data_IF_306484556155
#
_entry.id   IF_306484556155
#
_cell.length_a   1.000
_cell.length_b   1.000
_cell.length_c   1.000
_cell.angle_alpha   90.00
_cell.angle_beta   90.00
_cell.angle_gamma   90.00
#
_symmetry.space_group_name_H-M   'P 1'
#
loop_
_entity.id
_entity.type
_entity.pdbx_description
1 polymer ?
#
# COMPACT_ATOMS: atom_id res chain seq x y z
N UNK A 1 -28.48 -23.08 -5.14
CA UNK A 1 -26.97 -24.01 -5.49
C UNK A 1 -26.36 -23.66 -4.31
N UNK A 2 -25.60 -24.23 -3.72
CA UNK A 2 -24.91 -23.94 -2.60
C UNK A 2 -23.60 -23.81 -3.05
N UNK A 3 -22.43 -22.95 -2.77
CA UNK A 3 -21.31 -22.33 -3.56
C UNK A 3 -20.11 -22.96 -2.20
N UNK A 4 -19.70 -24.12 -2.36
CA UNK A 4 -18.60 -24.87 -1.40
C UNK A 4 -17.83 -23.97 -1.01
N UNK A 5 -17.59 -23.88 0.34
CA UNK A 5 -16.57 -23.76 1.13
C UNK A 5 -15.09 -24.68 0.94
N UNK A 6 -13.97 -23.86 0.31
CA UNK A 6 -12.95 -24.46 -0.07
C UNK A 6 -11.84 -24.57 1.33
N UNK A 7 -11.74 -25.43 1.97
CA UNK A 7 -10.61 -25.71 3.23
C UNK A 7 -9.74 -25.78 2.38
N UNK A 8 -9.00 -24.86 3.21
CA UNK A 8 -7.41 -24.63 2.75
C UNK A 8 -6.91 -26.36 3.49
N UNK A 9 -6.45 -27.18 2.35
CA UNK A 9 -5.73 -28.67 3.02
C UNK A 9 -4.32 -27.86 3.56
N UNK A 10 -4.03 -27.71 4.84
CA UNK A 10 -2.39 -27.48 5.42
C UNK A 10 -1.96 -28.80 5.34
N UNK A 11 -1.05 -29.07 4.11
CA UNK A 11 -0.34 -30.33 4.45
C UNK A 11 0.71 -30.18 5.79
N UNK A 12 -0.10 -31.22 6.80
CA UNK A 12 1.07 -31.32 8.09
C UNK A 12 1.95 -32.01 7.71
N UNK A 13 3.63 -31.94 7.41
CA UNK A 13 4.85 -32.90 7.65
C UNK A 13 4.83 -33.26 8.87
N UNK A 14 4.57 -34.34 9.37
CA UNK A 14 5.00 -35.08 10.53
C UNK A 14 6.75 -34.94 10.38
N UNK A 15 7.01 -34.30 10.36
CA UNK A 15 8.90 -34.66 10.83
C UNK A 15 8.87 -34.93 12.30
N UNK A 16 9.84 -36.24 12.54
CA UNK A 16 10.22 -37.03 13.62
C UNK A 16 11.40 -36.18 14.00
N UNK A 17 11.22 -34.91 14.99
CA UNK A 17 12.11 -34.06 16.04
C UNK A 17 13.27 -35.45 16.20
N UNK A 18 14.21 -35.28 15.49
CA UNK A 18 15.65 -35.47 16.07
C UNK A 18 16.30 -33.79 16.89
N UNK A 19 16.44 -34.34 18.20
CA UNK A 19 17.08 -32.78 18.85
C UNK A 19 18.08 -32.43 18.47
N UNK A 20 19.02 -32.28 17.50
CA UNK A 20 19.82 -31.87 16.60
C UNK A 20 19.92 -31.44 15.74
N UNK A 21 18.64 -30.94 15.22
CA UNK A 21 18.61 -30.40 14.02
C UNK A 21 18.53 -28.64 13.82
N UNK A 22 17.84 -27.90 14.85
CA UNK A 22 17.52 -26.45 14.68
C UNK A 22 18.77 -25.42 14.80
N UNK A 23 20.31 -26.22 15.00
CA UNK A 23 20.99 -25.01 14.49
C UNK A 23 21.57 -25.06 13.25
N UNK A 24 20.79 -25.19 12.69
CA UNK A 24 21.76 -24.85 11.10
C UNK A 24 20.49 -23.68 10.80
N UNK A 25 21.32 -22.78 9.75
CA UNK A 25 20.40 -21.46 9.36
C UNK A 25 20.09 -21.85 7.59
N UNK A 26 19.30 -21.83 7.37
CA UNK A 26 18.87 -21.60 5.70
C UNK A 26 17.93 -20.91 5.60
N UNK A 27 17.94 -20.48 4.16
CA UNK A 27 16.58 -19.32 3.87
C UNK A 27 15.15 -20.17 3.64
N UNK A 28 14.09 -19.37 3.73
CA UNK A 28 12.54 -19.70 3.94
C UNK A 28 12.03 -18.90 2.94
N UNK A 29 10.71 -19.20 2.38
CA UNK A 29 10.17 -18.48 1.73
C UNK A 29 8.54 -18.95 2.39
N UNK A 30 7.92 -17.87 2.60
CA UNK A 30 6.42 -18.09 2.74
C UNK A 30 5.79 -17.16 2.11
N UNK A 31 4.67 -17.87 1.84
CA UNK A 31 3.68 -17.03 0.62
C UNK A 31 2.23 -16.68 1.26
N UNK A 32 1.64 -16.00 1.36
CA UNK A 32 0.02 -15.57 1.84
C UNK A 32 -1.02 -14.97 0.55
N UNK A 33 -1.73 -14.85 0.29
CA UNK A 33 -2.77 -14.24 -0.01
C UNK A 33 -3.57 -13.10 0.73
N UNK A 34 -3.53 -12.13 1.14
CA UNK A 34 -3.80 -11.09 1.77
C UNK A 34 -3.80 -9.86 1.16
N UNK A 35 -5.20 -8.87 1.84
CA UNK A 35 -5.12 -7.65 1.47
C UNK A 35 -5.35 -7.00 -0.35
N UNK A 36 -6.05 -8.45 -0.73
CA UNK A 36 -6.22 -8.57 -1.95
C UNK A 36 -5.18 -8.53 -2.91
N UNK A 37 -4.08 -9.01 -2.32
CA UNK A 37 -2.79 -9.06 -3.47
C UNK A 37 -1.72 -10.36 -2.89
N UNK A 38 -0.56 -11.19 -3.16
CA UNK A 38 0.49 -11.95 -2.78
C UNK A 38 1.24 -11.01 -1.47
N UNK A 39 1.34 -11.55 -0.85
CA UNK A 39 2.52 -11.23 0.07
C UNK A 39 3.60 -12.04 0.59
N UNK A 40 4.56 -12.22 0.17
CA UNK A 40 5.97 -12.79 0.56
C UNK A 40 6.69 -12.65 1.18
N UNK A 41 7.25 -13.49 2.05
CA UNK A 41 8.40 -13.24 2.94
C UNK A 41 9.58 -14.65 2.95
N UNK A 42 10.43 -14.02 2.22
CA UNK A 42 11.45 -14.30 2.12
C UNK A 42 12.61 -14.39 3.48
N UNK A 43 12.45 -15.22 4.39
CA UNK A 43 13.34 -15.32 5.40
C UNK A 43 15.27 -15.76 4.71
N UNK A 44 16.29 -15.01 5.55
CA UNK A 44 17.16 -14.98 5.38
C UNK A 44 18.02 -15.47 6.48
N UNK A 45 18.59 -16.54 5.84
CA UNK A 45 19.93 -17.34 7.09
C UNK A 45 19.71 -17.23 8.71
N UNK A 46 18.29 -17.79 8.64
CA UNK A 46 17.42 -18.38 9.90
C UNK A 46 17.02 -19.21 10.21
N UNK A 47 16.88 -19.89 11.64
CA UNK A 47 16.47 -21.51 11.71
C UNK A 47 15.21 -21.44 11.44
N UNK A 48 14.58 -22.73 11.39
CA UNK A 48 13.57 -23.24 10.95
C UNK A 48 12.48 -23.14 12.16
N UNK A 49 12.59 -23.11 13.33
CA UNK A 49 12.04 -21.97 14.99
C UNK A 49 11.62 -20.85 14.54
N UNK A 50 12.85 -20.21 14.48
CA UNK A 50 12.68 -18.75 13.94
C UNK A 50 12.07 -18.37 12.88
N UNK A 51 11.73 -19.07 11.67
CA UNK A 51 10.97 -18.69 10.72
C UNK A 51 9.67 -18.84 10.64
N UNK A 52 9.28 -20.10 11.55
CA UNK A 52 7.86 -20.34 12.04
C UNK A 52 7.23 -19.79 13.41
N UNK A 53 7.80 -19.16 14.20
CA UNK A 53 7.29 -18.35 15.13
C UNK A 53 7.30 -17.22 14.85
N UNK A 54 8.25 -16.21 13.70
CA UNK A 54 7.76 -15.13 13.42
C UNK A 54 6.28 -15.28 12.36
N UNK A 55 6.54 -16.08 11.50
CA UNK A 55 4.80 -16.60 10.68
C UNK A 55 3.81 -16.65 11.30
N UNK A 56 3.63 -17.04 12.69
CA UNK A 56 2.77 -17.49 13.16
C UNK A 56 1.91 -16.10 13.92
N UNK A 57 3.44 -15.43 14.09
CA UNK A 57 3.20 -13.98 14.49
C UNK A 57 2.11 -13.05 13.32
N UNK A 58 3.09 -13.22 12.40
CA UNK A 58 2.47 -12.55 10.98
C UNK A 58 0.98 -12.59 11.09
N UNK A 59 1.23 -14.29 10.42
CA UNK A 59 -0.73 -14.65 10.52
C UNK A 59 -1.48 -14.30 11.39
N UNK A 60 -1.43 -13.89 12.67
CA UNK A 60 -1.92 -13.64 14.39
C UNK A 60 -2.19 -11.85 13.25
N UNK A 61 -1.09 -10.84 13.19
CA UNK A 61 -1.72 -9.88 12.63
C UNK A 61 -2.26 -9.48 11.32
N UNK A 62 -1.54 -10.51 10.16
CA UNK A 62 -2.82 -10.64 9.10
C UNK A 62 -4.45 -10.44 9.50
N UNK A 63 -4.73 -11.51 9.82
CA UNK A 63 -6.47 -11.54 10.23
C UNK A 63 -6.83 -10.21 11.01
N UNK A 64 -6.20 -9.83 12.24
CA UNK A 64 -6.49 -8.30 12.61
C UNK A 64 -6.42 -7.49 11.30
N UNK A 65 -5.78 -7.15 10.59
CA UNK A 65 -5.45 -5.90 9.95
C UNK A 65 -6.82 -6.22 8.69
N UNK A 66 -6.62 -7.01 7.94
CA UNK A 66 -7.62 -7.59 6.81
C UNK A 66 -8.90 -7.04 7.01
N UNK A 67 -9.75 -7.78 8.86
CA UNK A 67 -10.83 -7.50 9.17
C UNK A 67 -10.86 -5.98 9.21
N UNK A 68 -10.00 -5.34 9.67
CA UNK A 68 -10.42 -3.71 10.69
C UNK A 68 -9.97 -3.11 9.66
N UNK A 69 -9.15 -3.02 8.89
CA UNK A 69 -8.61 -1.86 8.04
C UNK A 69 -9.21 -1.96 6.52
N UNK A 70 -10.50 -2.81 6.02
CA UNK A 70 -11.25 -2.80 4.67
C UNK A 70 -12.70 -1.41 5.04
N UNK A 71 -12.42 -0.59 4.08
CA UNK A 71 -13.11 0.15 4.19
C UNK A 71 -14.39 0.68 3.74
N UNK A 72 -14.86 -0.56 3.36
CA UNK A 72 -16.21 -0.68 2.60
C UNK A 72 -17.38 -1.50 3.22
N UNK A 73 -18.31 -1.19 3.69
CA UNK A 73 -19.29 -1.89 4.26
C UNK A 73 -20.25 -3.51 3.76
N UNK A 74 -19.75 -3.76 2.82
CA UNK A 74 -20.64 -4.52 1.70
C UNK A 74 -19.83 -5.84 1.59
N UNK A 75 -18.40 -6.48 2.34
CA UNK A 75 -18.01 -7.72 1.94
C UNK A 75 -18.96 -8.70 1.84
N UNK A 76 -19.55 -9.53 0.95
CA UNK A 76 -20.24 -10.47 1.49
C UNK A 76 -19.92 -11.52 2.43
N UNK A 77 -20.30 -11.63 3.28
CA UNK A 77 -19.52 -12.38 4.82
C UNK A 77 -18.41 -12.34 5.49
N UNK A 78 -18.12 -10.59 5.37
CA UNK A 78 -16.97 -10.59 6.37
C UNK A 78 -17.43 -9.37 7.35
N UNK A 79 -17.90 -9.47 8.69
CA UNK A 79 -17.99 -8.79 10.01
C UNK A 79 -17.32 -6.98 9.32
N UNK A 80 -18.17 -5.94 9.71
CA UNK A 80 -17.80 -4.77 9.38
C UNK A 80 -16.42 -4.62 9.95
N UNK A 81 -15.14 -3.60 9.10
CA UNK A 81 -14.25 -3.17 10.05
C UNK A 81 -13.82 -2.49 10.27
N UNK A 82 -13.04 -1.86 11.37
CA UNK A 82 -13.18 -0.88 12.01
C UNK A 82 -13.30 0.52 11.13
N UNK A 83 -12.54 0.67 10.17
CA UNK A 83 -12.54 2.02 8.84
C UNK A 83 -14.23 1.66 8.51
N UNK A 84 -14.56 1.03 8.55
CA UNK A 84 -16.21 1.30 7.63
C UNK A 84 -17.27 1.65 9.20
N UNK A 85 -16.63 1.13 10.46
CA UNK A 85 -17.73 2.08 11.66
C UNK A 85 -16.85 3.14 11.54
N UNK A 86 -15.69 3.42 11.24
CA UNK A 86 -16.10 5.21 12.20
C UNK A 86 -16.21 5.55 10.23
N UNK A 87 -16.33 4.89 8.87
CA UNK A 87 -16.69 5.94 7.85
C UNK A 87 -18.65 5.99 8.22
N UNK A 88 -19.39 4.53 8.52
CA UNK A 88 -20.84 4.92 9.13
C UNK A 88 -20.63 6.11 10.41
N UNK A 89 -20.42 6.01 11.11
CA UNK A 89 -19.86 7.11 12.39
C UNK A 89 -19.55 9.00 11.44
N UNK A 90 -19.12 8.82 10.69
CA UNK A 90 -18.59 10.32 9.99
C UNK A 90 -19.99 10.65 9.20
N UNK A 91 -20.28 9.52 8.59
CA UNK A 91 -21.39 9.68 7.64
C UNK A 91 -22.95 9.83 8.60
N UNK A 92 -23.37 9.46 9.58
CA UNK A 92 -23.91 9.94 10.76
C UNK A 92 -23.90 11.29 11.43
N UNK A 93 -22.26 11.85 11.18
CA UNK A 93 -22.67 12.59 12.04
C UNK A 93 -22.46 12.73 13.92
N UNK A 94 -21.82 11.25 13.96
CA UNK A 94 -21.23 10.36 15.19
C UNK A 94 -19.91 10.72 15.60
N UNK A 95 -19.43 10.93 17.08
CA UNK A 95 -18.36 10.48 17.48
C UNK A 95 -18.10 9.09 17.54
N UNK A 96 -16.69 8.45 17.33
CA UNK A 96 -16.34 6.66 17.39
C UNK A 96 -15.17 6.70 18.18
N UNK A 97 -14.87 6.28 18.96
CA UNK A 97 -13.50 5.15 19.55
C UNK A 97 -12.65 4.67 18.28
N UNK A 98 -11.45 5.37 18.31
CA UNK A 98 -10.76 4.39 17.35
C UNK A 98 -9.46 3.87 17.74
N UNK A 99 -8.93 2.64 17.49
CA UNK A 99 -7.93 2.03 18.01
C UNK A 99 -6.35 2.34 18.07
N UNK A 100 -5.74 2.39 18.68
CA UNK A 100 -4.20 3.25 18.95
C UNK A 100 -4.18 3.08 17.11
N UNK A 101 -3.66 2.06 16.98
CA UNK A 101 -2.78 1.88 15.69
C UNK A 101 -3.82 3.02 14.53
N UNK A 102 -4.71 2.48 14.27
CA UNK A 102 -5.59 2.70 13.51
C UNK A 102 -5.45 4.38 13.59
N UNK A 103 -5.88 5.19 15.47
CA UNK A 103 -5.93 6.70 15.00
C UNK A 103 -4.21 7.27 14.53
N UNK A 104 -3.56 6.80 14.82
CA UNK A 104 -2.18 6.66 14.66
C UNK A 104 -1.99 7.00 12.97
N UNK A 105 -2.42 6.28 12.33
CA UNK A 105 -2.72 5.86 10.76
C UNK A 105 -2.78 6.94 10.29
N UNK A 106 -4.45 7.06 10.95
CA UNK A 106 -5.46 8.40 10.12
C UNK A 106 -4.78 9.52 10.24
N UNK A 107 -4.30 10.22 11.33
CA UNK A 107 -3.22 11.12 11.78
C UNK A 107 -2.36 11.20 11.10
N UNK A 108 -1.11 10.35 10.77
CA UNK A 108 0.25 10.29 9.70
C UNK A 108 -0.54 10.84 8.38
N UNK A 109 -1.84 9.36 7.83
CA UNK A 109 -2.59 10.17 6.98
C UNK A 109 -2.69 11.76 6.67
N UNK A 110 -3.71 12.06 7.54
CA UNK A 110 -3.67 13.54 7.59
C UNK A 110 -2.69 14.82 7.26
N UNK A 111 -1.71 14.11 8.39
CA UNK A 111 -0.55 15.28 7.69
C UNK A 111 0.46 14.86 6.00
N UNK A 112 0.24 13.63 6.04
CA UNK A 112 0.27 13.80 4.34
C UNK A 112 -0.35 14.66 3.22
N UNK A 113 -1.51 13.69 3.72
CA UNK A 113 -2.36 14.84 2.40
C UNK A 113 -2.03 16.75 2.64
N UNK A 114 -1.91 16.74 3.72
CA UNK A 114 -0.77 18.14 3.48
C UNK A 114 0.34 18.43 3.51
N UNK A 115 1.09 17.84 3.37
CA UNK A 115 2.32 17.75 2.83
C UNK A 115 2.69 17.85 1.62
N UNK A 116 1.55 16.61 1.19
CA UNK A 116 1.54 16.60 -0.51
C UNK A 116 0.48 17.65 -1.27
N UNK A 117 -0.08 18.62 -0.41
CA UNK A 117 -1.03 19.74 -1.23
C UNK A 117 -2.59 19.05 -1.60
N UNK A 118 -2.83 18.23 -0.97
CA UNK A 118 -3.75 17.51 -1.32
C UNK A 118 -3.80 16.57 -2.50
N UNK A 119 -2.46 15.78 -2.73
CA UNK A 119 -2.29 15.20 -4.23
C UNK A 119 -2.64 13.74 -3.85
N UNK A 120 -2.07 13.22 -2.31
CA UNK A 120 -2.62 12.22 -1.53
C UNK A 120 -3.59 12.89 -0.57
N UNK A 121 -4.47 11.88 -0.32
CA UNK A 121 -6.17 12.11 0.22
C UNK A 121 -6.45 11.21 0.82
N UNK A 122 -6.74 10.77 2.41
CA UNK A 122 -7.15 9.70 2.69
C UNK A 122 -8.86 9.73 2.53
N UNK A 123 -9.23 10.90 2.71
CA UNK A 123 -10.97 10.68 2.53
C UNK A 123 -11.45 11.00 1.32
N UNK A 124 -10.78 10.30 0.21
CA UNK A 124 -11.16 10.21 -0.94
C UNK A 124 -11.92 8.89 -1.52
N UNK A 125 -12.55 8.36 -0.14
CA UNK A 125 -13.48 7.15 -0.53
C UNK A 125 -14.93 7.12 -1.25
N UNK A 126 -15.14 8.01 -1.20
CA UNK A 126 -16.49 8.25 -1.82
C UNK A 126 -16.46 8.62 -3.38
N UNK A 127 -15.14 8.97 -3.86
CA UNK A 127 -14.72 8.89 -4.97
C UNK A 127 -14.18 7.83 -5.41
N UNK A 128 -13.96 7.17 -4.99
CA UNK A 128 -13.47 5.94 -5.02
C UNK A 128 -14.32 4.84 -5.35
N UNK A 129 -15.40 5.10 -4.64
CA UNK A 129 -16.70 4.23 -4.51
C UNK A 129 -17.41 4.56 -5.70
N UNK A 130 -17.38 6.02 -6.34
CA UNK A 130 -17.93 6.37 -7.72
C UNK A 130 -17.27 6.22 -8.82
N UNK A 131 -16.20 5.72 -8.58
CA UNK A 131 -15.81 5.39 -9.77
C UNK A 131 -15.76 3.78 -9.75
N UNK A 132 -16.45 3.08 -8.51
CA UNK A 132 -15.95 1.31 -8.68
C UNK A 132 -15.09 1.00 -8.54
N UNK A 133 -14.10 1.42 -7.90
CA UNK A 133 -12.55 1.56 -7.73
C UNK A 133 -12.76 0.05 -6.03
N UNK A 134 -13.62 0.45 -5.24
CA UNK A 134 -13.87 -0.48 -4.42
C UNK A 134 -14.32 -1.69 -4.13
N UNK A 135 -14.95 -2.27 -5.45
CA UNK A 135 -15.25 -3.61 -5.73
C UNK A 135 -14.26 -3.85 -6.88
N UNK A 136 -13.48 -4.98 -6.40
CA UNK A 136 -12.72 -5.67 -8.29
C UNK A 136 -13.44 -6.41 -8.99
N UNK A 137 -14.44 -7.38 -8.26
CA UNK A 137 -15.15 -7.98 -8.82
C UNK A 137 -16.48 -7.77 -9.87
N UNK A 138 -16.44 -6.39 -9.69
CA UNK A 138 -17.78 -5.25 -10.48
C UNK A 138 -17.16 -3.90 -11.11
N UNK A 139 -16.15 -4.18 -11.48
CA UNK A 139 -15.45 -2.73 -12.22
C UNK A 139 -16.05 -2.21 -12.89
N UNK A 140 -16.58 -0.96 -12.89
CA UNK A 140 -17.55 -0.42 -13.98
C UNK A 140 -17.27 -0.69 -15.58
N UNK A 141 -18.12 -0.63 -16.14
CA UNK A 141 -17.63 -0.89 -18.24
C UNK A 141 -17.77 0.72 -18.35
N UNK A 142 -18.41 2.23 -17.90
CA UNK A 142 -18.09 3.19 -18.39
C UNK A 142 -17.66 3.94 -17.30
N UNK A 143 -17.29 5.63 -17.11
CA UNK A 143 -16.97 6.45 -15.82
C UNK A 143 -18.08 6.98 -15.73
N UNK A 144 -18.13 7.60 -14.66
CA UNK A 144 -18.95 7.93 -13.91
C UNK A 144 -19.80 9.30 -14.43
N UNK A 145 -20.60 9.73 -14.26
CA UNK A 145 -21.12 10.98 -14.98
C UNK A 145 -20.27 12.40 -14.37
N UNK A 146 -20.40 13.12 -15.02
CA UNK A 146 -19.32 14.20 -14.75
C UNK A 146 -19.92 15.29 -13.93
N UNK A 147 -20.85 15.17 -13.61
CA UNK A 147 -22.15 16.28 -12.49
C UNK A 147 -21.68 15.55 -11.16
N UNK A 148 -22.14 14.62 -10.95
CA UNK A 148 -21.52 13.43 -10.26
C UNK A 148 -19.99 13.97 -9.11
N UNK A 149 -19.01 13.45 -10.16
CA UNK A 149 -18.32 14.13 -9.75
C UNK A 149 -17.44 15.42 -9.89
N UNK A 150 -18.20 16.42 -10.45
CA UNK A 150 -17.89 18.04 -9.79
C UNK A 150 -18.70 18.04 -8.44
N UNK A 151 -19.60 17.59 -8.12
CA UNK A 151 -20.81 17.62 -6.70
C UNK A 151 -19.36 16.64 -5.55
N UNK A 152 -18.44 15.98 -5.95
CA UNK A 152 -17.76 15.36 -5.15
C UNK A 152 -16.57 16.65 -4.90
N UNK A 153 -16.01 17.10 -6.17
CA UNK A 153 -14.65 17.99 -6.10
C UNK A 153 -14.91 19.32 -5.10
N UNK A 154 -16.71 19.41 -5.47
CA UNK A 154 -17.06 21.17 -4.79
C UNK A 154 -16.73 21.02 -3.62
N UNK A 155 -17.51 19.75 -2.85
CA UNK A 155 -17.43 19.28 -1.44
C UNK A 155 -16.46 18.71 -0.51
N UNK A 156 -14.88 18.87 -1.72
CA UNK A 156 -13.65 19.00 -1.08
C UNK A 156 -13.52 18.06 0.04
N UNK A 157 -14.13 16.97 0.34
CA UNK A 157 -13.69 16.09 1.22
C UNK A 157 -11.98 16.32 1.61
N UNK A 158 -12.20 16.14 2.69
CA UNK A 158 -10.29 16.54 2.88
C UNK A 158 -10.16 15.45 4.65
N UNK A 159 -8.96 15.36 4.92
CA UNK A 159 -8.61 15.10 6.79
C UNK A 159 -8.82 16.37 7.51
N UNK A 160 -8.54 17.10 7.02
CA UNK A 160 -8.87 18.70 8.03
C UNK A 160 -10.19 19.03 8.56
N UNK A 161 -11.58 17.97 7.92
CA UNK A 161 -12.36 18.24 8.92
C UNK A 161 -12.79 16.76 9.80
N UNK A 162 -11.58 16.37 9.96
CA UNK A 162 -11.71 15.18 11.50
C UNK A 162 -10.97 16.04 12.49
N UNK A 163 -11.68 15.33 13.20
CA UNK A 163 -11.45 16.35 14.98
C UNK A 163 -11.30 15.06 15.92
N UNK A 164 -9.88 15.52 17.05
CA UNK A 164 -9.65 14.70 17.68
C UNK A 164 -10.02 15.16 19.06
N UNK A 165 -10.22 13.80 20.24
CA UNK A 165 -10.07 14.05 21.70
C UNK A 165 -9.84 12.74 21.89
N UNK A 166 -8.03 12.93 22.57
CA UNK A 166 -7.82 11.43 22.45
C UNK A 166 -7.95 10.60 21.14
N UNK A 167 -8.62 9.20 21.34
CA UNK A 167 -8.48 8.60 20.37
C UNK A 167 -10.14 8.52 19.92
N UNK A 168 -10.98 9.54 20.35
CA UNK A 168 -12.37 9.55 19.52
C UNK A 168 -12.35 10.65 18.59
N UNK A 169 -12.89 10.25 17.06
CA UNK A 169 -12.83 10.89 16.29
C UNK A 169 -14.22 11.19 16.03
N UNK A 170 -14.44 12.00 15.29
CA UNK A 170 -15.18 13.09 14.80
C UNK A 170 -15.38 14.30 13.56
N UNK A 171 -16.38 13.98 12.88
CA UNK A 171 -15.77 15.00 11.48
C UNK A 171 -16.72 15.78 11.08
N UNK A 172 -16.25 17.32 11.00
CA UNK A 172 -17.37 18.27 10.52
C UNK A 172 -17.80 18.44 9.43
N UNK A 173 -17.73 17.02 8.28
CA UNK A 173 -17.86 17.01 7.20
C UNK A 173 -18.59 15.82 7.16
N UNK A 174 -19.84 15.11 6.81
CA UNK A 174 -20.34 13.98 6.23
C UNK A 174 -20.09 13.71 5.14
N UNK A 175 -19.31 14.12 4.22
CA UNK A 175 -18.46 13.70 2.82
C UNK A 175 -17.47 13.06 2.89
N UNK A 176 -16.72 13.48 3.77
CA UNK A 176 -15.81 12.72 4.25
C UNK A 176 -15.53 11.29 4.61
N UNK A 177 -14.89 10.24 3.60
CA UNK A 177 -15.02 8.70 3.92
C UNK A 177 -13.42 8.40 3.76
N UNK A 178 -12.78 7.76 4.74
CA UNK A 178 -11.94 7.44 4.86
C UNK A 178 -11.48 6.15 3.68
N UNK A 179 -10.27 6.19 2.58
CA UNK A 179 -9.53 4.93 2.33
C UNK A 179 -8.19 5.26 2.11
N UNK A 180 -7.81 4.38 3.07
CA UNK A 180 -5.82 4.60 3.40
C UNK A 180 -5.60 3.47 2.53
N UNK A 181 -5.90 3.13 1.32
CA UNK A 181 -5.50 1.84 0.46
C UNK A 181 -4.16 2.60 -0.25
N UNK A 182 -4.00 3.45 -0.02
CA UNK A 182 -2.29 4.38 -0.53
C UNK A 182 -1.58 4.60 0.64
N UNK A 183 -1.46 4.05 1.87
CA UNK A 183 -0.49 4.34 3.02
C UNK A 183 -0.64 3.04 3.62
N UNK A 184 -1.60 1.98 3.49
CA UNK A 184 -1.94 0.56 4.69
C UNK A 184 -0.53 0.03 4.17
N UNK A 185 -0.37 -0.34 2.74
CA UNK A 185 0.45 -1.07 2.91
C UNK A 185 1.63 -0.73 3.58
N UNK A 186 2.33 0.67 3.28
CA UNK A 186 3.33 1.08 3.90
C UNK A 186 3.34 0.50 5.29
N UNK A 187 1.79 0.98 6.19
CA UNK A 187 2.34 0.57 7.65
C UNK A 187 2.23 -0.92 7.84
N UNK A 188 1.39 -1.41 7.03
CA UNK A 188 1.52 -3.01 7.43
C UNK A 188 3.35 -3.44 7.13
N UNK A 189 3.77 -3.27 6.34
CA UNK A 189 5.58 -3.14 5.97
C UNK A 189 6.17 -2.95 7.41
N UNK A 190 6.14 -1.84 8.24
CA UNK A 190 6.70 -1.52 9.38
C UNK A 190 6.28 -2.32 10.68
N UNK A 191 4.63 -2.67 10.40
CA UNK A 191 4.43 -3.40 11.50
C UNK A 191 5.27 -4.72 11.34
N UNK A 192 5.17 -5.71 10.02
CA UNK A 192 5.65 -6.87 10.04
C UNK A 192 7.24 -6.96 9.99
N UNK A 193 8.43 -5.72 9.87
CA UNK A 193 9.53 -5.58 10.23
C UNK A 193 9.60 -5.71 11.57
N UNK A 194 8.72 -5.03 12.53
CA UNK A 194 8.91 -5.14 13.64
C UNK A 194 8.69 -6.32 14.63
N UNK A 195 7.56 -7.08 13.90
CA UNK A 195 7.45 -8.42 14.39
C UNK A 195 8.83 -9.17 14.28
N UNK A 196 8.83 -9.12 12.94
CA UNK A 196 10.25 -10.09 12.33
C UNK A 196 11.39 -9.99 13.59
N UNK A 197 11.94 -8.57 13.63
CA UNK A 197 12.85 -8.54 14.67
C UNK A 197 12.73 -8.39 16.33
N UNK A 198 11.69 -8.82 16.92
CA UNK A 198 10.85 -9.26 17.83
C UNK A 198 10.91 -10.86 17.97
N UNK A 199 10.93 -11.48 16.83
CA UNK A 199 11.00 -13.00 16.31
C UNK A 199 12.52 -13.47 16.34
N UNK A 200 13.63 -12.68 16.56
CA UNK A 200 14.65 -12.95 16.44
C UNK A 200 15.07 -12.91 14.87
N UNK A 201 14.65 -12.03 13.67
CA UNK A 201 14.84 -12.27 12.35
C UNK A 201 15.98 -10.73 11.90
N UNK A 202 16.84 -11.31 11.91
CA UNK A 202 17.64 -9.94 11.20
C UNK A 202 18.01 -10.16 10.00
N UNK A 203 17.47 -11.20 9.01
CA UNK A 203 17.36 -10.68 7.52
C UNK A 203 16.14 -10.97 6.36
N UNK A 204 15.65 -10.05 6.07
CA UNK A 204 14.58 -11.06 5.64
C UNK A 204 14.04 -9.60 4.28
N UNK A 205 13.52 -9.98 3.17
CA UNK A 205 12.89 -9.73 2.46
C UNK A 205 11.76 -9.43 3.02
N UNK A 206 10.43 -8.57 2.53
CA UNK A 206 8.63 -8.66 2.90
C UNK A 206 8.24 -7.74 1.63
N UNK A 207 7.54 -8.17 0.41
CA UNK A 207 6.59 -7.97 -0.79
C UNK A 207 5.43 -8.21 -0.09
N UNK A 208 4.66 -7.21 -0.04
CA UNK A 208 3.12 -6.94 -0.37
C UNK A 208 2.65 -6.49 -1.43
N UNK A 209 2.64 -7.47 -2.56
CA UNK A 209 2.34 -7.23 -4.17
C UNK A 209 3.37 -6.61 -4.72
N UNK A 210 4.65 -6.19 -4.88
CA UNK A 210 5.11 -5.55 -5.43
C UNK A 210 6.26 -4.26 -4.66
N UNK A 211 5.41 -4.04 -3.41
CA UNK A 211 5.80 -2.95 -2.44
C UNK A 211 6.70 -3.73 -1.14
N UNK A 212 7.75 -3.50 -1.07
CA UNK A 212 8.79 -4.48 -0.20
C UNK A 212 9.28 -3.22 0.76
N UNK A 213 10.02 -4.42 2.01
CA UNK A 213 11.22 -3.76 2.57
C UNK A 213 12.28 -4.43 2.50
N UNK A 214 13.39 -4.02 3.16
CA UNK A 214 14.45 -5.27 3.45
C UNK A 214 14.72 -4.89 5.04
N UNK A 215 14.78 -6.09 5.78
CA UNK A 215 14.93 -6.53 6.74
C UNK A 215 16.69 -6.87 6.89
N UNK A 216 17.82 -6.32 7.16
CA UNK A 216 18.84 -6.61 7.62
C UNK A 216 19.85 -6.49 5.95
N UNK A 217 20.33 -7.69 5.71
CA UNK A 217 21.16 -7.60 4.66
C UNK A 217 20.90 -8.96 3.91
N UNK A 218 21.37 -8.87 2.60
CA UNK A 218 21.31 -10.36 1.77
C UNK A 218 22.56 -10.65 1.20
N UNK A 219 23.10 -12.11 2.38
CA UNK A 219 24.29 -12.61 2.03
C UNK A 219 25.36 -11.36 2.59
N UNK A 220 25.20 -10.50 3.44
CA UNK A 220 26.13 -9.45 3.95
C UNK A 220 26.23 -8.20 2.57
N UNK A 221 24.77 -7.98 1.82
CA UNK A 221 24.94 -6.79 1.05
C UNK A 221 23.95 -6.36 0.65
N UNK A 222 23.43 -5.25 0.29
CA UNK A 222 21.87 -4.65 0.19
C UNK A 222 21.34 -5.87 -0.84
N UNK A 223 20.12 -5.76 -0.67
CA UNK A 223 19.18 -6.04 -1.79
C UNK A 223 19.44 -5.38 -3.15
N UNK A 224 19.08 -6.66 -4.23
CA UNK A 224 18.72 -6.13 -5.42
C UNK A 224 17.29 -6.27 -5.93
N UNK A 225 16.87 -4.73 -6.27
CA UNK A 225 15.33 -5.08 -6.39
C UNK A 225 15.28 -4.73 -7.84
N UNK A 226 14.23 -4.77 -8.43
CA UNK A 226 13.99 -4.97 -9.49
C UNK A 226 12.86 -4.17 -9.73
N UNK A 227 13.10 -2.73 -10.49
CA UNK A 227 11.47 -1.61 -10.84
C UNK A 227 10.48 -2.58 -12.11
N UNK A 228 9.75 -2.74 -11.85
CA UNK A 228 8.81 -3.46 -13.02
C UNK A 228 8.81 -2.40 -14.27
N UNK A 229 8.73 -3.05 -15.83
CA UNK A 229 8.27 -1.95 -16.75
C UNK A 229 6.90 -2.02 -16.81
N UNK A 230 6.14 -0.48 -16.76
CA UNK A 230 4.62 -0.44 -16.49
C UNK A 230 4.11 -1.21 -17.71
N UNK A 231 4.48 -1.28 -19.01
CA UNK A 231 3.95 -2.02 -19.73
C UNK A 231 4.38 -2.81 -20.30
N UNK A 232 4.98 -3.68 -19.83
CA UNK A 232 5.87 -5.13 -20.30
C UNK A 232 6.01 -5.84 -19.08
N UNK A 233 5.89 -7.26 -19.32
CA UNK A 233 5.99 -8.26 -17.88
C UNK A 233 7.69 -8.30 -17.82
N UNK A 234 8.85 -7.20 -18.01
CA UNK A 234 9.92 -7.00 -17.68
C UNK A 234 10.29 -6.58 -16.75
N UNK A 235 11.74 -6.07 -16.19
CA UNK A 235 12.32 -5.44 -15.12
C UNK A 235 13.11 -4.09 -16.12
N UNK A 236 12.25 -3.07 -15.62
CA UNK A 236 12.80 -1.28 -16.47
C UNK A 236 14.44 -1.53 -15.51
N UNK A 237 14.30 -1.63 -14.37
CA UNK A 237 15.80 -1.37 -13.99
C UNK A 237 15.98 -1.74 -12.53
N UNK A 238 16.78 -2.46 -12.55
CA UNK A 238 16.90 -2.68 -10.68
C UNK A 238 17.70 -1.75 -9.86
N UNK A 239 17.76 -1.86 -8.93
CA UNK A 239 18.76 -0.30 -7.82
C UNK A 239 18.99 -1.61 -6.40
N UNK A 240 20.02 -1.38 -6.05
CA UNK A 240 20.69 -2.05 -4.20
C UNK A 240 19.22 -1.04 -3.32
N UNK A 241 19.03 -2.13 -2.23
CA UNK A 241 18.34 -1.45 -1.26
C UNK A 241 18.86 -2.09 -0.09
N UNK A 242 19.27 -1.14 1.07
CA UNK A 242 19.93 -0.89 1.99
C UNK A 242 18.59 -1.61 3.70
N UNK A 243 19.22 -2.44 4.09
CA UNK A 243 18.14 -2.94 5.27
C UNK A 243 17.57 -1.91 6.34
N UNK A 244 16.52 -1.78 6.27
CA UNK A 244 15.35 -0.72 6.89
C UNK A 244 14.96 0.51 5.65
N UNK A 245 15.28 0.00 4.40
CA UNK A 245 14.47 0.72 3.66
C UNK A 245 13.16 0.06 2.77
N UNK A 246 12.29 0.86 2.51
CA UNK A 246 11.18 0.28 1.87
C UNK A 246 11.02 0.77 0.54
N UNK A 247 10.79 -0.06 -0.64
CA UNK A 247 10.59 0.59 -1.95
C UNK A 247 8.58 -0.16 -2.33
N UNK A 248 8.37 1.33 -2.47
CA UNK A 248 7.03 1.49 -2.76
C UNK A 248 6.27 1.92 -4.29
N UNK A 249 5.70 1.48 -4.81
CA UNK A 249 5.28 1.85 -6.01
C UNK A 249 3.59 1.70 -6.08
N UNK A 250 3.50 2.86 -6.73
CA UNK A 250 2.20 3.24 -7.53
C UNK A 250 2.03 3.28 -8.86
N UNK A 251 0.63 2.02 -9.38
CA UNK A 251 0.95 2.30 -11.37
C UNK A 251 -0.60 1.94 -11.56
N UNK A 252 -0.66 2.38 -12.84
CA UNK A 252 -1.86 2.15 -13.22
C UNK A 252 -2.36 0.63 -13.88
N UNK A 253 -1.63 0.32 -13.90
CA UNK A 253 -1.73 -1.50 -13.89
C UNK A 253 -2.45 -2.34 -13.04
N UNK A 254 -2.25 -1.70 -11.91
CA UNK A 254 -2.89 -2.42 -10.96
C UNK A 254 -4.06 -2.63 -10.67
N UNK A 255 -5.39 -2.10 -10.80
CA UNK A 255 -6.46 -1.50 -11.05
C UNK A 255 -6.91 -0.58 -12.38
N UNK A 256 -7.58 -1.16 -13.33
CA UNK A 256 -8.20 -0.35 -14.14
C UNK A 256 -9.37 -0.94 -15.08
N UNK A 257 -10.12 -0.10 -15.64
CA UNK A 257 -10.92 -0.42 -17.03
C UNK A 257 -11.04 0.37 -18.03
N UNK A 258 -11.11 0.09 -18.70
CA UNK A 258 -11.17 0.55 -20.05
C UNK A 258 -12.75 0.51 -21.08
N UNK A 259 -12.84 2.14 -21.27
CA UNK A 259 -14.05 2.43 -22.00
C UNK A 259 -13.31 3.39 -23.30
N UNK A 260 -13.92 3.21 -24.48
CA UNK A 260 -13.63 3.84 -25.73
C UNK A 260 -12.42 3.93 -25.83
N UNK A 261 -11.68 2.85 -25.73
CA UNK A 261 -9.89 2.89 -26.17
C UNK A 261 -8.91 3.68 -25.32
N UNK A 262 -9.62 4.01 -23.94
CA UNK A 262 -8.88 5.11 -22.78
C UNK A 262 -8.87 3.97 -21.84
N UNK A 263 -7.73 4.34 -20.86
CA UNK A 263 -7.58 3.34 -19.98
C UNK A 263 -7.99 4.85 -18.47
N UNK A 264 -8.85 4.20 -17.87
CA UNK A 264 -9.30 4.67 -16.27
C UNK A 264 -8.63 3.91 -15.59
N UNK A 265 -7.80 4.47 -14.52
CA UNK A 265 -6.89 4.21 -13.75
C UNK A 265 -7.29 4.14 -12.21
N UNK A 266 -7.25 2.81 -10.97
CA UNK A 266 -7.74 3.45 -9.83
C UNK A 266 -7.04 5.01 -8.48
N UNK A 267 -6.46 5.15 -9.21
CA UNK A 267 -5.44 6.15 -8.69
C UNK A 267 -6.20 7.35 -9.64
N UNK A 268 -6.99 8.32 -8.06
CA UNK A 268 -7.40 9.02 -8.68
C UNK A 268 -6.61 11.02 -8.28
N UNK A 269 -6.84 11.78 -9.05
CA UNK A 269 -6.61 13.23 -8.62
C UNK A 269 -7.47 13.83 -7.88
N UNK A 270 -7.40 13.73 -6.48
CA UNK A 270 -8.53 14.69 -5.81
C UNK A 270 -8.95 16.07 -6.03
N UNK A 271 -8.30 16.80 -6.79
CA UNK A 271 -8.73 18.22 -7.61
C UNK A 271 -9.57 17.99 -8.32
N UNK A 272 -9.00 17.16 -9.81
CA UNK A 272 -9.59 17.47 -10.63
C UNK A 272 -11.19 16.19 -10.20
N UNK A 273 -11.02 15.33 -9.66
CA UNK A 273 -12.15 14.05 -9.60
C UNK A 273 -11.65 12.71 -10.28
N UNK A 274 -10.35 13.41 -11.40
CA UNK A 274 -10.65 11.86 -12.62
C UNK A 274 -9.53 10.93 -12.44
N UNK A 275 -9.21 10.11 -12.61
CA UNK A 275 -7.86 8.79 -12.91
C UNK A 275 -6.99 9.80 -13.33
N UNK A 276 -5.43 9.67 -12.77
CA UNK A 276 -4.28 10.02 -13.54
C UNK A 276 -4.45 9.49 -14.38
N UNK A 277 -3.49 10.38 -15.89
CA UNK A 277 -4.10 10.03 -17.20
C UNK A 277 -2.54 10.46 -18.06
N UNK A 278 -1.61 11.34 -16.93
CA UNK A 278 -0.01 11.84 -17.31
C UNK A 278 0.81 10.57 -17.08
N UNK A 279 1.16 9.87 -15.70
CA UNK A 279 1.70 8.99 -15.29
C UNK A 279 1.23 7.42 -14.79
N UNK A 280 2.29 6.84 -15.59
CA UNK A 280 1.75 4.93 -15.37
C UNK A 280 2.26 4.61 -13.99
N UNK A 281 3.41 5.04 -13.46
CA UNK A 281 4.18 4.61 -12.47
C UNK A 281 5.11 5.63 -11.42
N UNK A 282 4.73 5.30 -10.48
CA UNK A 282 6.09 6.08 -9.13
C UNK A 282 6.51 5.31 -8.77
N UNK A 283 7.53 5.82 -8.23
CA UNK A 283 8.47 4.75 -7.21
C UNK A 283 9.04 5.11 -6.06
N UNK A 284 9.13 5.27 -4.72
CA UNK A 284 9.60 5.69 -4.36
C UNK A 284 10.68 4.70 -2.85
N UNK A 285 12.14 5.24 -2.66
CA UNK A 285 12.77 4.43 -1.74
C UNK A 285 12.98 5.11 -0.83
N UNK A 286 12.23 4.97 0.63
CA UNK A 286 13.10 5.96 1.79
C UNK A 286 12.64 4.54 3.14
N UNK A 287 13.22 5.35 4.28
CA UNK A 287 13.31 4.20 5.69
C UNK A 287 11.61 4.38 5.96
N UNK A 288 11.01 5.27 5.92
CA UNK A 288 10.00 5.36 6.30
C UNK A 288 9.11 4.86 5.03
N UNK A 289 8.26 3.38 5.63
CA UNK A 289 7.83 2.62 4.75
C UNK A 289 6.08 3.75 4.23
N UNK A 290 5.58 4.33 4.99
CA UNK A 290 3.86 4.97 5.34
C UNK A 290 4.57 6.10 4.27
N UNK A 291 5.35 7.04 4.77
CA UNK A 291 5.85 8.19 3.50
C UNK A 291 5.87 7.97 2.12
N UNK A 292 6.75 6.69 1.65
CA UNK A 292 6.97 6.09 0.63
C UNK A 292 5.96 5.70 -0.04
N UNK A 293 5.22 4.91 0.61
CA UNK A 293 3.78 4.93 -0.05
C UNK A 293 2.58 5.83 -0.32
N UNK A 294 2.57 6.95 0.30
CA UNK A 294 1.51 8.23 0.27
C UNK A 294 2.78 8.77 -0.88
N UNK A 295 3.61 8.99 -0.50
CA UNK A 295 4.78 9.74 -1.72
C UNK A 295 4.47 8.96 -2.80
N UNK A 296 4.51 7.60 -3.03
CA UNK A 296 4.35 7.46 -4.30
C UNK A 296 2.79 7.51 -4.95
N UNK A 297 1.85 7.52 -4.40
CA UNK A 297 0.73 7.94 -5.12
C UNK A 297 0.69 9.29 -5.25
N UNK A 298 0.94 10.52 -4.14
CA UNK A 298 0.92 11.57 -4.57
C UNK A 298 1.95 12.07 -5.95
N UNK A 299 3.16 11.32 -5.98
CA UNK A 299 3.74 11.81 -7.29
C UNK A 299 3.43 11.33 -8.40
N UNK A 300 2.39 10.08 -8.85
CA UNK A 300 1.90 9.93 -9.88
C UNK A 300 0.86 10.85 -10.16
N UNK A 301 -0.06 11.31 -8.55
CA UNK A 301 -1.18 12.49 -8.67
C UNK A 301 -0.24 14.06 -9.50
N UNK A 302 0.73 14.04 -8.89
CA UNK A 302 1.45 15.38 -9.00
C UNK A 302 1.93 15.13 -10.70
N UNK A 303 2.48 14.15 -11.26
CA UNK A 303 3.28 14.02 -12.76
C UNK A 303 4.12 14.65 -12.72
N UNK A 304 5.05 14.93 -13.89
CA UNK A 304 6.21 15.47 -14.58
C UNK A 304 6.30 16.64 -13.77
N UNK A 305 5.20 17.54 -14.37
CA UNK A 305 5.24 19.04 -14.00
C UNK A 305 5.45 19.31 -12.26
N UNK A 306 4.83 18.64 -11.13
CA UNK A 306 4.58 18.39 -10.08
C UNK A 306 6.25 17.76 -9.30
N UNK A 307 6.87 16.89 -9.97
CA UNK A 307 7.63 15.74 -9.70
C UNK A 307 8.85 16.63 -8.64
N UNK A 308 9.54 17.25 -9.40
CA UNK A 308 10.85 18.03 -8.55
C UNK A 308 10.38 18.80 -7.15
N UNK A 309 9.21 19.39 -7.19
CA UNK A 309 9.29 19.76 -6.19
C UNK A 309 8.05 19.03 -5.07
N UNK A 310 7.34 18.22 -5.14
CA UNK A 310 6.64 17.50 -4.84
C UNK A 310 8.23 16.62 -3.65
N UNK A 311 8.91 16.08 -4.75
CA UNK A 311 10.48 15.80 -4.00
C UNK A 311 10.83 16.31 -3.40
N UNK A 312 11.23 17.71 -3.36
CA UNK A 312 11.59 18.66 -2.60
C UNK A 312 10.76 18.90 -1.03
N UNK A 313 9.99 19.37 -1.07
CA UNK A 313 8.48 19.21 -0.51
C UNK A 313 8.45 18.07 0.66
N UNK A 314 8.88 16.50 0.37
CA UNK A 314 8.69 15.86 1.44
C UNK A 314 10.50 15.17 1.58
N UNK A 315 10.95 16.08 0.81
CA UNK A 315 12.88 15.34 1.31
C UNK A 315 13.09 14.23 0.94
N UNK A 316 12.55 13.35 -0.93
CA UNK A 316 12.62 12.47 -1.04
C UNK A 316 14.03 12.12 -2.00
N UNK A 317 14.97 11.57 -1.88
CA UNK A 317 16.28 11.97 -2.52
C UNK A 317 16.19 10.61 -3.68
N UNK A 318 15.21 9.77 -3.21
CA UNK A 318 15.34 8.68 -4.38
C UNK A 318 13.69 7.65 -4.07
N UNK A 319 13.46 8.93 -6.12
CA UNK A 319 12.15 8.69 -6.15
C UNK A 319 12.86 8.77 -8.02
N UNK A 320 11.64 7.93 -8.80
CA UNK A 320 11.41 8.39 -10.40
C UNK A 320 10.16 8.08 -10.49
N UNK A 321 9.06 8.79 -11.54
CA UNK A 321 7.67 8.56 -12.43
C UNK A 321 8.29 8.18 -14.03
N UNK A 322 7.26 7.12 -14.26
CA UNK A 322 7.13 6.95 -16.00
C UNK A 322 5.90 7.41 -16.23
N UNK A 323 5.92 8.10 -17.47
CA UNK A 323 4.75 8.56 -17.74
C UNK A 323 4.13 8.18 -19.05
N UNK A 324 2.89 8.34 -19.59
CA UNK A 324 2.26 7.71 -20.84
C UNK A 324 3.18 7.50 -21.59
N UNK A 325 3.93 8.52 -21.91
CA UNK A 325 4.74 8.53 -22.91
C UNK A 325 6.05 7.48 -23.16
N UNK A 326 6.46 7.25 -21.92
CA UNK A 326 7.38 6.48 -21.10
C UNK A 326 8.64 7.06 -21.30
N UNK A 327 8.90 8.49 -21.08
CA UNK A 327 9.73 8.56 -20.75
C UNK A 327 9.92 8.76 -18.73
N UNK A 328 11.31 8.53 -18.44
CA UNK A 328 11.04 8.44 -17.18
C UNK A 328 11.96 10.00 -16.65
N UNK A 329 11.21 10.60 -15.39
CA UNK A 329 11.74 11.40 -14.74
C UNK A 329 12.26 10.56 -13.24
N UNK A 330 13.41 11.33 -12.80
CA UNK A 330 14.05 10.91 -11.56
C UNK A 330 14.84 11.67 -10.54
N UNK A 331 14.90 11.50 -9.07
CA UNK A 331 15.89 12.20 -8.26
C UNK A 331 17.18 11.69 -8.58
N UNK A 332 17.90 12.71 -8.30
CA UNK A 332 19.59 12.52 -8.61
C UNK A 332 19.99 11.26 -7.52
N UNK A 333 19.50 11.14 -6.47
CA UNK A 333 19.77 10.19 -5.58
C UNK A 333 18.97 8.71 -6.10
N UNK A 334 18.13 8.45 -6.83
CA UNK A 334 18.16 7.91 -7.93
C UNK A 334 18.36 7.66 -9.01
N UNK A 335 18.64 8.85 -9.77
CA UNK A 335 19.96 8.33 -10.72
C UNK A 335 21.16 7.31 -10.28
N UNK A 336 21.50 7.70 -9.06
CA UNK A 336 22.97 7.04 -8.88
C UNK A 336 22.59 5.96 -7.99
N UNK A 337 21.59 5.10 -7.90
CA UNK A 337 21.39 3.78 -7.23
C UNK A 337 20.81 2.79 -8.57
N UNK A 338 19.99 3.21 -9.76
CA UNK A 338 19.73 3.05 -10.69
C UNK A 338 20.51 2.51 -11.70
N UNK A 339 20.00 0.93 -11.81
CA UNK A 339 21.00 0.12 -12.89
C UNK A 339 20.17 -0.24 -14.17
N UNK A 340 19.93 0.47 -15.59
CA UNK A 340 19.19 0.26 -16.33
C UNK A 340 19.46 -0.87 -17.14
N UNK A 341 18.38 -1.61 -17.46
CA UNK A 341 18.56 -3.38 -17.95
C UNK A 341 19.27 -3.01 -19.56
N UNK A 342 19.04 -2.09 -20.03
CA UNK A 342 19.68 -1.65 -21.43
C UNK A 342 20.56 -0.92 -21.49
N UNK A 343 21.18 -0.14 -20.83
CA UNK A 343 21.98 0.57 -20.98
C UNK A 343 23.61 -0.24 -20.92
#
# INVERSE_FOLDING_TARGET
>A
MPVAARHLIAAILLSLACPGCDSQTRDFRHQFYAFGTLLTIDFLDVTESTSAAAIAAVETRISKIDRNWYPWSTRAGVPFGEIAEINDAIAAGQPIAVSPVLAALIRRAALLESQTGGRFNPAIGRLTELWGFHDLARLRAAPPDGIEIQKWVAGRASSEYLEWNGNVLRSNSPDVMLDLGGIAKGSILEQFVTILRENGVDNAIIDIGGDLTVVGTVSGRPARIGIRSPRTDDVLAWLEVAGGEAVMTSGDYERFFEYQGKRYQHVLDPRSGYPVQHTVSATVVHADAVLADAAATALLVAGPDGFDRLCADLGLDVALIVTVSGDVRLTRGMEKRLHWKWR
#
